data_IF_397662544206
#
_entry.id   IF_397662544206
#
_cell.length_a   1.000
_cell.length_b   1.000
_cell.length_c   1.000
_cell.angle_alpha   90.00
_cell.angle_beta   90.00
_cell.angle_gamma   90.00
#
_symmetry.space_group_name_H-M   'P 1'
#
loop_
_entity.id
_entity.type
_entity.pdbx_description
1 polymer ?
#
# COMPACT_ATOMS: atom_id res chain seq x y z
N UNK A 1 11.93 -10.33 -9.28
CA UNK A 1 11.65 -9.93 -8.17
C UNK A 1 11.64 -10.70 -6.83
N UNK A 2 12.54 -10.07 -5.90
CA UNK A 2 11.92 -10.42 -4.39
C UNK A 2 11.06 -9.84 -3.68
N UNK A 3 10.02 -11.05 -3.33
CA UNK A 3 8.81 -10.43 -2.97
C UNK A 3 8.90 -11.01 -1.32
N UNK A 4 8.23 -9.81 -0.35
CA UNK A 4 8.46 -10.31 0.78
C UNK A 4 8.56 -8.79 2.13
N UNK A 5 8.01 -9.33 3.05
CA UNK A 5 8.83 -7.97 4.23
C UNK A 5 8.38 -6.50 3.49
N UNK A 6 7.01 -6.61 2.89
CA UNK A 6 6.82 -4.63 2.67
C UNK A 6 8.05 -4.75 1.46
N UNK A 7 8.78 -5.26 1.03
CA UNK A 7 9.53 -5.34 0.16
C UNK A 7 10.96 -5.31 0.68
N UNK A 8 11.19 -5.28 1.86
CA UNK A 8 12.47 -5.13 2.58
C UNK A 8 13.40 -6.24 1.78
N UNK A 9 12.99 -7.80 1.82
CA UNK A 9 13.86 -8.62 1.24
C UNK A 9 14.39 -8.27 0.00
N UNK A 10 14.00 -7.46 -1.13
CA UNK A 10 14.18 -6.71 -2.24
C UNK A 10 15.40 -6.02 -2.28
N UNK A 11 14.92 -4.79 -1.68
CA UNK A 11 16.13 -3.96 -0.37
C UNK A 11 17.38 -4.26 0.04
N UNK A 12 16.93 -5.23 0.47
CA UNK A 12 18.15 -5.84 1.60
C UNK A 12 19.27 -6.37 0.59
N UNK A 13 18.82 -7.15 -0.41
CA UNK A 13 19.23 -7.77 -1.83
C UNK A 13 20.18 -6.74 -2.58
N UNK A 14 19.43 -5.60 -2.92
CA UNK A 14 20.20 -4.09 -3.36
C UNK A 14 21.76 -3.98 -2.12
N UNK A 15 21.30 -4.02 -1.23
CA UNK A 15 22.27 -3.42 0.14
C UNK A 15 23.32 -4.15 0.00
N UNK A 16 23.03 -5.79 -0.14
CA UNK A 16 24.21 -6.74 -0.15
C UNK A 16 25.15 -6.99 -1.20
N UNK A 17 24.69 -6.18 -2.35
CA UNK A 17 25.26 -6.50 -3.35
C UNK A 17 27.32 -5.45 -3.53
N UNK A 18 27.16 -5.46 -4.53
CA UNK A 18 28.72 -5.52 -5.06
C UNK A 18 28.45 -3.64 -5.42
N UNK A 19 29.23 -2.31 -4.69
CA UNK A 19 28.93 -1.15 -5.02
C UNK A 19 29.80 -0.95 -6.73
N UNK A 20 29.00 -1.37 -7.74
CA UNK A 20 29.68 -1.41 -9.01
C UNK A 20 28.93 -1.35 -9.93
N UNK A 21 27.96 -0.79 -9.69
CA UNK A 21 27.10 0.31 -10.76
C UNK A 21 26.54 -1.03 -11.60
N UNK A 22 26.33 -2.04 -11.23
CA UNK A 22 25.61 -3.12 -12.24
C UNK A 22 24.03 -3.43 -11.32
N UNK A 23 23.98 -3.34 -9.98
CA UNK A 23 22.68 -4.23 -9.19
C UNK A 23 22.20 -2.16 -8.59
N UNK A 24 20.72 -2.39 -9.41
CA UNK A 24 19.90 -1.44 -9.08
C UNK A 24 18.86 -2.19 -8.38
N UNK A 25 18.09 -1.38 -7.89
CA UNK A 25 16.80 -1.45 -6.79
C UNK A 25 15.65 -0.59 -7.38
N UNK A 26 14.94 -1.12 -8.18
CA UNK A 26 13.31 -0.33 -7.79
C UNK A 26 12.48 -0.70 -6.17
N UNK A 27 12.13 -0.14 -5.59
CA UNK A 27 11.61 -0.45 -4.36
C UNK A 27 10.38 1.01 -3.83
N UNK A 28 9.32 0.92 -3.38
CA UNK A 28 8.56 1.82 -2.77
C UNK A 28 10.16 2.18 -1.07
N UNK A 29 8.89 3.52 -0.86
CA UNK A 29 9.58 4.11 0.17
C UNK A 29 9.58 3.26 1.49
N UNK A 30 8.97 2.09 1.81
CA UNK A 30 8.26 1.90 2.83
C UNK A 30 9.36 0.58 3.81
N UNK A 31 9.93 -0.03 2.89
CA UNK A 31 11.18 -0.91 3.49
C UNK A 31 12.33 -0.02 4.03
N UNK A 32 12.48 1.35 3.53
CA UNK A 32 13.68 2.30 3.67
C UNK A 32 13.18 3.43 4.99
N UNK A 33 12.04 4.24 5.17
CA UNK A 33 11.63 4.93 5.85
C UNK A 33 10.22 4.47 7.16
N UNK A 34 9.31 3.55 6.99
CA UNK A 34 8.70 2.69 7.65
C UNK A 34 8.83 1.91 8.55
N UNK A 35 10.10 0.41 7.80
CA UNK A 35 10.44 -0.53 8.65
C UNK A 35 11.12 -0.40 9.72
N UNK A 36 12.06 0.71 9.69
CA UNK A 36 13.23 0.60 10.50
C UNK A 36 12.88 1.41 11.54
N UNK A 37 11.60 1.76 12.22
CA UNK A 37 11.10 2.31 13.21
C UNK A 37 10.12 1.44 13.87
N UNK A 38 9.62 -0.01 13.20
CA UNK A 38 8.94 -1.14 13.38
C UNK A 38 9.42 -1.99 13.70
N UNK A 39 10.83 -2.38 13.91
CA UNK A 39 11.27 -3.55 14.36
C UNK A 39 13.22 -3.64 13.42
N UNK A 40 13.40 -4.49 13.52
CA UNK A 40 15.13 -4.74 13.31
C UNK A 40 14.86 -4.96 11.42
N UNK A 41 15.75 -3.78 11.02
CA UNK A 41 15.55 -4.34 9.67
C UNK A 41 16.19 -4.88 9.37
N UNK A 42 16.93 -5.83 8.35
CA UNK A 42 18.46 -6.44 8.13
C UNK A 42 19.25 -5.75 7.39
N UNK A 43 18.83 -4.08 7.06
CA UNK A 43 19.63 -3.58 6.26
C UNK A 43 19.81 -1.90 7.21
N UNK A 44 20.92 -0.81 7.22
CA UNK A 44 20.51 0.37 7.57
C UNK A 44 20.52 0.98 6.26
N UNK A 45 19.18 1.72 6.17
CA UNK A 45 18.73 2.83 4.97
C UNK A 45 19.38 3.62 5.28
N UNK A 46 20.20 4.19 5.87
CA UNK A 46 21.28 5.31 5.71
C UNK A 46 22.53 4.87 5.00
N UNK A 47 23.25 4.02 5.88
CA UNK A 47 24.67 3.25 5.30
C UNK A 47 24.95 2.20 3.95
N UNK A 48 23.59 1.47 4.07
CA UNK A 48 23.48 0.44 3.22
C UNK A 48 22.95 1.03 1.98
N UNK A 49 22.16 2.00 1.90
CA UNK A 49 21.91 2.36 0.34
C UNK A 49 22.07 3.76 0.01
N UNK A 50 22.35 3.76 -1.01
CA UNK A 50 22.39 5.04 -1.97
C UNK A 50 20.83 5.48 -2.52
N UNK A 51 20.56 6.54 -2.83
CA UNK A 51 18.90 6.56 -3.61
C UNK A 51 19.93 7.40 -4.54
N UNK A 52 19.38 6.64 -6.00
CA UNK A 52 19.66 7.32 -7.23
C UNK A 52 18.53 8.86 -7.68
N UNK A 53 17.37 8.07 -7.69
CA UNK A 53 16.41 8.88 -8.24
C UNK A 53 14.96 8.60 -7.88
N UNK A 54 14.23 9.33 -7.64
CA UNK A 54 12.87 9.44 -7.35
C UNK A 54 12.23 9.37 -8.37
N UNK A 55 11.22 7.43 -8.93
CA UNK A 55 10.67 7.60 -10.02
C UNK A 55 9.26 8.12 -10.30
N UNK A 56 8.52 8.15 -9.32
CA UNK A 56 6.98 8.18 -9.23
C UNK A 56 6.05 8.16 -7.71
N UNK A 57 5.41 9.28 -7.84
CA UNK A 57 4.03 8.86 -6.61
C UNK A 57 3.01 8.14 -7.09
N UNK A 58 2.73 6.83 -6.45
CA UNK A 58 1.96 6.14 -6.69
C UNK A 58 0.67 6.64 -5.53
N UNK A 59 -0.66 6.79 -5.95
CA UNK A 59 -1.61 7.70 -4.70
C UNK A 59 -2.12 5.50 -4.84
N UNK A 60 -2.51 5.50 -3.20
CA UNK A 60 -2.89 4.17 -2.61
C UNK A 60 -4.84 4.27 -2.95
N UNK A 61 -5.07 3.32 -3.82
CA UNK A 61 -6.54 2.86 -3.55
C UNK A 61 -7.01 2.10 -2.66
N UNK A 62 -8.15 2.15 -2.32
CA UNK A 62 -8.98 1.38 -1.33
C UNK A 62 -10.01 1.03 -2.54
N UNK A 63 -10.09 -0.26 -2.48
CA UNK A 63 -11.17 -0.95 -3.30
C UNK A 63 -12.45 -1.67 -2.27
N UNK A 64 -13.83 -1.94 -2.78
CA UNK A 64 -14.25 -2.73 -2.63
C UNK A 64 -13.89 -3.92 -3.38
N UNK A 65 -13.67 -5.31 -2.68
CA UNK A 65 -14.21 -6.73 -3.64
C UNK A 65 -15.30 -7.18 -3.97
N UNK A 66 -15.68 -8.10 -4.67
CA UNK A 66 -16.98 -8.81 -5.03
C UNK A 66 -17.56 -9.24 -3.26
N UNK A 67 -16.82 -9.50 -2.36
CA UNK A 67 -17.33 -9.81 -0.93
C UNK A 67 -17.89 -8.75 -0.47
N UNK A 68 -17.28 -7.36 -0.49
CA UNK A 68 -18.00 -6.56 -0.12
C UNK A 68 -19.16 -5.89 -0.51
N UNK A 69 -20.14 -5.46 0.53
CA UNK A 69 -21.58 -5.05 0.37
C UNK A 69 -21.52 -3.40 0.65
N UNK A 70 -20.25 -2.79 1.07
CA UNK A 70 -20.04 -1.61 1.25
C UNK A 70 -20.74 -0.64 -0.19
N UNK A 71 -21.36 0.42 0.06
CA UNK A 71 -22.00 1.46 -1.09
C UNK A 71 -20.52 2.39 -1.23
N UNK A 72 -20.25 2.89 -0.54
CA UNK A 72 -19.13 3.93 -0.49
C UNK A 72 -17.92 3.77 1.12
N UNK A 73 -17.34 4.24 1.11
CA UNK A 73 -16.12 4.54 2.28
C UNK A 73 -17.15 4.77 3.30
N UNK A 74 -18.15 5.62 3.70
CA UNK A 74 -18.68 6.11 4.92
C UNK A 74 -19.46 4.68 5.06
N UNK A 75 -20.31 3.51 4.11
CA UNK A 75 -21.22 2.83 4.84
C UNK A 75 -19.80 1.39 4.95
N UNK A 76 -18.60 1.39 4.23
CA UNK A 76 -17.46 0.55 5.38
C UNK A 76 -17.44 0.98 6.68
N UNK A 77 -17.04 2.25 6.90
CA UNK A 77 -16.75 2.43 8.62
C UNK A 77 -18.49 2.46 9.04
N UNK A 78 -19.09 2.30 8.54
CA UNK A 78 -20.62 1.90 9.29
C UNK A 78 -20.59 0.32 9.55
N UNK A 79 -20.68 0.01 8.58
CA UNK A 79 -20.43 -1.42 9.10
C UNK A 79 -19.26 -1.93 9.81
N UNK A 80 -18.29 -1.62 9.92
CA UNK A 80 -17.06 -1.75 10.60
C UNK A 80 -17.14 -1.47 12.03
N UNK A 81 -18.42 -0.14 12.38
CA UNK A 81 -18.84 -0.09 13.92
C UNK A 81 -19.30 -1.10 14.30
N UNK A 82 -20.62 -1.02 13.32
CA UNK A 82 -21.26 -2.21 13.58
C UNK A 82 -21.11 -3.87 13.39
N UNK A 83 -20.35 -4.41 13.11
CA UNK A 83 -19.71 -5.50 13.41
C UNK A 83 -17.86 -5.27 13.39
N UNK A 84 -17.25 -5.28 14.70
CA UNK A 84 -15.82 -5.09 14.94
C UNK A 84 -15.53 -6.29 14.31
N UNK A 85 -14.33 -6.12 13.45
CA UNK A 85 -13.22 -6.88 13.20
C UNK A 85 -13.90 -8.04 12.03
N UNK A 86 -15.08 -7.53 11.56
CA UNK A 86 -15.23 -8.54 10.25
C UNK A 86 -15.18 -8.06 9.01
N UNK A 87 -14.95 -6.97 8.93
CA UNK A 87 -14.33 -6.38 7.80
C UNK A 87 -12.73 -7.05 7.10
N UNK A 88 -12.27 -7.74 6.18
CA UNK A 88 -11.20 -8.24 6.27
C UNK A 88 -10.70 -7.06 5.33
N UNK A 89 -9.48 -6.13 5.88
CA UNK A 89 -8.68 -5.49 4.74
C UNK A 89 -6.99 -5.70 4.77
N UNK A 90 -6.80 -6.30 3.51
CA UNK A 90 -5.53 -6.91 2.77
C UNK A 90 -4.59 -5.56 2.58
N UNK A 91 -3.19 -5.97 2.94
CA UNK A 91 -2.02 -4.72 2.02
C UNK A 91 -0.87 -6.03 1.81
N UNK A 92 -0.06 -5.24 1.18
CA UNK A 92 1.10 -6.00 0.58
C UNK A 92 2.46 -6.63 1.76
N UNK A 93 1.97 -6.54 3.03
CA UNK A 93 2.71 -7.05 3.93
C UNK A 93 2.38 -5.99 5.48
N UNK A 94 2.91 -6.42 6.73
CA UNK A 94 2.90 -5.40 8.03
C UNK A 94 4.36 -4.13 7.71
N UNK A 95 3.87 -3.29 8.22
CA UNK A 95 4.46 -2.33 7.77
C UNK A 95 4.65 -1.65 6.56
N UNK A 96 4.03 -2.24 5.56
CA UNK A 96 3.44 -1.37 3.64
C UNK A 96 2.61 0.17 4.94
N UNK A 97 2.86 0.84 3.20
CA UNK A 97 2.06 2.43 3.35
C UNK A 97 0.51 1.78 3.36
N UNK A 98 0.12 0.57 2.97
CA UNK A 98 -1.78 0.48 3.12
C UNK A 98 -2.05 0.13 4.79
N UNK A 99 -1.12 -0.48 5.12
CA UNK A 99 -1.11 -0.94 6.67
C UNK A 99 -0.98 -0.07 7.78
N UNK A 100 -0.03 0.71 7.52
CA UNK A 100 -0.11 2.58 8.03
C UNK A 100 -1.94 3.03 7.86
N UNK A 101 -1.60 3.57 6.68
CA UNK A 101 -3.30 4.30 6.53
C UNK A 101 -4.19 3.13 7.13
N UNK A 102 -4.21 2.16 7.36
CA UNK A 102 -5.49 1.43 8.33
C UNK A 102 -5.24 1.04 9.82
N UNK A 103 -4.27 1.51 10.23
CA UNK A 103 -3.82 1.56 11.64
C UNK A 103 -4.27 3.18 11.65
N UNK A 104 -4.06 4.23 11.06
CA UNK A 104 -4.18 5.28 10.95
C UNK A 104 -6.03 6.05 11.09
N UNK A 105 -6.80 5.06 9.96
CA UNK A 105 -8.12 5.32 9.76
C UNK A 105 -8.86 4.25 11.50
N UNK A 106 -8.43 3.00 11.80
CA UNK A 106 -9.14 2.50 12.59
C UNK A 106 -8.76 3.30 13.78
N UNK A 107 -7.66 3.84 14.49
CA UNK A 107 -7.86 4.98 15.26
C UNK A 107 -8.82 6.41 14.97
N UNK A 108 -8.26 7.19 14.32
CA UNK A 108 -9.33 8.38 14.00
C UNK A 108 -10.93 7.92 13.48
N UNK A 109 -11.16 6.68 12.96
CA UNK A 109 -13.17 6.53 12.72
C UNK A 109 -13.08 5.48 14.38
N UNK A 110 -12.14 5.46 15.15
CA UNK A 110 -12.46 4.38 16.29
C UNK A 110 -13.34 3.42 15.56
N UNK A 111 -12.61 2.56 14.38
CA UNK A 111 -13.14 0.75 14.33
C UNK A 111 -12.38 -0.03 14.36
N UNK A 112 -12.82 -1.06 14.44
CA UNK A 112 -12.06 -2.50 13.96
C UNK A 112 -12.05 -3.16 13.17
N UNK A 113 -11.09 -3.35 12.24
CA UNK A 113 -10.95 -3.88 10.76
C UNK A 113 -9.54 -4.91 10.75
N UNK A 114 -10.03 -6.32 10.47
CA UNK A 114 -9.15 -7.55 10.64
C UNK A 114 -8.13 -7.09 9.35
N UNK A 115 -6.65 -7.00 9.45
CA UNK A 115 -5.61 -7.17 8.70
C UNK A 115 -5.21 -8.04 8.42
N UNK A 116 -5.46 -8.51 7.49
CA UNK A 116 -4.90 -9.51 6.13
C UNK A 116 -3.33 -9.14 5.87
N UNK A 117 -2.03 -9.49 5.83
CA UNK A 117 -1.10 -9.11 4.82
C UNK A 117 -0.95 -10.20 3.98
N UNK A 118 -0.51 -9.92 2.78
CA UNK A 118 -0.10 -10.83 1.54
C UNK A 118 1.26 -10.38 1.51
N UNK A 119 2.16 -11.21 1.15
CA UNK A 119 3.43 -11.69 0.55
C UNK A 119 3.86 -10.88 -1.06
N UNK A 120 2.87 -10.21 -1.74
CA UNK A 120 3.00 -8.83 -2.81
C UNK A 120 1.45 -9.11 -3.35
N UNK A 121 1.57 -8.32 -4.58
CA UNK A 121 0.43 -7.35 -4.62
C UNK A 121 0.08 -8.54 -5.66
N UNK A 122 0.69 -9.74 -6.53
CA UNK A 122 -0.26 -10.84 -7.40
C UNK A 122 -1.36 -11.20 -6.67
N UNK A 123 -0.89 -12.30 -6.04
CA UNK A 123 -1.72 -13.12 -5.42
C UNK A 123 -3.04 -12.14 -4.79
N UNK A 124 -2.49 -10.93 -4.07
CA UNK A 124 -3.64 -10.11 -3.34
C UNK A 124 -4.90 -9.82 -4.41
N UNK A 125 -3.95 -9.45 -5.38
CA UNK A 125 -4.93 -8.89 -6.44
C UNK A 125 -6.08 -10.60 -7.49
N UNK A 126 -5.47 -11.75 -7.29
CA UNK A 126 -6.21 -12.85 -7.61
C UNK A 126 -7.30 -13.32 -6.64
N UNK A 127 -6.87 -12.69 -5.33
CA UNK A 127 -7.72 -13.04 -4.08
C UNK A 127 -8.91 -12.40 -4.13
N UNK A 128 -8.50 -10.85 -4.41
CA UNK A 128 -9.25 -9.78 -4.45
C UNK A 128 -10.36 -9.93 -5.70
N UNK A 129 -10.37 -10.31 -6.51
CA UNK A 129 -11.15 -10.35 -8.07
C UNK A 129 -11.92 -12.08 -7.71
N UNK A 130 -11.52 -12.60 -6.69
CA UNK A 130 -12.02 -14.15 -6.10
C UNK A 130 -12.91 -13.67 -5.29
N UNK A 131 -13.16 -12.35 -4.40
CA UNK A 131 -13.69 -11.62 -3.29
C UNK A 131 -13.29 -12.95 -1.55
N UNK A 132 -12.32 -13.34 -1.63
CA UNK A 132 -11.74 -13.77 -0.67
C UNK A 132 -11.60 -12.47 0.79
N UNK A 133 -11.83 -11.58 0.58
CA UNK A 133 -11.43 -10.56 1.67
C UNK A 133 -12.81 -9.16 0.98
N UNK A 134 -12.97 -8.14 1.91
CA UNK A 134 -13.90 -6.79 1.42
C UNK A 134 -13.24 -6.26 1.09
N UNK A 135 -11.40 -5.83 1.15
CA UNK A 135 -11.15 -4.50 0.86
C UNK A 135 -9.64 -4.61 1.04
N UNK A 136 -9.32 -4.62 -0.53
CA UNK A 136 -8.00 -4.29 -0.89
C UNK A 136 -7.47 -2.81 -0.86
N UNK A 137 -6.24 -2.90 -0.21
CA UNK A 137 -5.46 -1.59 -0.79
C UNK A 137 -4.21 -2.29 -1.11
N UNK A 138 -4.39 -1.04 -2.44
CA UNK A 138 -3.25 -1.28 -3.51
C UNK A 138 -3.00 0.26 -4.43
N UNK A 139 -1.62 0.15 -4.53
CA UNK A 139 -0.99 1.20 -5.35
C UNK A 139 -1.92 1.33 -6.93
N UNK A 140 -2.36 2.94 -7.30
CA UNK A 140 -3.29 3.06 -8.28
C UNK A 140 -1.94 2.47 -9.43
N UNK A 141 -2.69 1.91 -10.33
CA UNK A 141 -1.67 1.27 -11.59
C UNK A 141 -2.69 1.27 -12.99
N UNK A 142 -2.30 0.72 -14.09
CA UNK A 142 -3.31 0.31 -15.33
C UNK A 142 -4.24 -0.65 -15.47
N UNK A 143 -3.08 -2.14 -14.62
CA UNK A 143 -4.31 -3.20 -13.97
C UNK A 143 -5.27 -3.01 -13.30
N UNK A 144 -5.17 -2.32 -12.64
CA UNK A 144 -5.90 -2.13 -11.27
C UNK A 144 -7.33 -0.92 -11.68
N UNK A 145 -6.93 -0.75 -12.51
CA UNK A 145 -7.87 0.74 -13.00
C UNK A 145 -8.65 -0.26 -14.10
N UNK A 146 -8.46 -1.02 -14.98
CA UNK A 146 -8.87 -2.43 -15.79
C UNK A 146 -9.70 -2.23 -15.27
N UNK A 147 -9.83 -3.47 -13.74
CA UNK A 147 -10.67 -4.42 -12.76
C UNK A 147 -11.59 -3.05 -12.44
N UNK A 148 -11.05 -1.55 -11.62
CA UNK A 148 -12.73 -0.67 -11.85
C UNK A 148 -13.31 -0.62 -13.06
N UNK A 149 -12.73 -0.51 -14.33
CA UNK A 149 -13.61 -0.22 -15.33
C UNK A 149 -14.53 -1.32 -15.97
N UNK A 150 -13.88 -2.95 -15.52
CA UNK A 150 -14.57 -3.69 -15.58
C UNK A 150 -15.68 -4.02 -14.69
N UNK A 151 -15.80 -2.96 -13.27
CA UNK A 151 -16.87 -3.41 -12.49
C UNK A 151 -16.65 -4.57 -11.67
N UNK A 152 -15.19 -4.99 -11.46
CA UNK A 152 -14.82 -6.27 -10.89
C UNK A 152 -14.78 -5.57 -9.47
N UNK A 153 -13.98 -4.35 -9.31
CA UNK A 153 -13.62 -3.62 -8.11
C UNK A 153 -14.44 -2.16 -7.56
N UNK A 154 -14.57 -1.71 -6.54
CA UNK A 154 -15.35 -0.81 -6.63
C UNK A 154 -14.09 0.39 -5.71
N UNK A 155 -13.64 1.27 -6.31
CA UNK A 155 -13.13 2.33 -5.82
C UNK A 155 -14.14 2.92 -4.58
N UNK A 156 -13.35 2.79 -3.00
CA UNK A 156 -14.09 3.67 -2.01
C UNK A 156 -13.47 4.90 -1.44
N UNK A 157 -11.83 4.83 -1.46
CA UNK A 157 -11.20 6.04 -1.65
C UNK A 157 -9.97 6.29 -2.21
N UNK A 158 -9.40 7.16 -1.80
CA UNK A 158 -7.98 7.41 -2.28
C UNK A 158 -6.74 7.98 -1.54
N UNK A 159 -5.79 7.24 -1.37
CA UNK A 159 -4.73 8.22 -0.55
C UNK A 159 -3.64 9.14 -1.64
N UNK A 160 -4.32 10.37 -1.45
CA UNK A 160 -3.28 11.29 -2.37
C UNK A 160 -3.93 12.91 -1.86
N UNK A 161 -2.96 13.51 -2.70
CA UNK A 161 -3.35 15.33 -2.14
C UNK A 161 -4.36 15.81 -2.46
N UNK A 162 -5.00 15.05 -4.15
CA UNK A 162 -6.37 15.21 -4.67
C UNK A 162 -6.96 13.95 -5.37
N UNK A 163 -8.41 14.01 -5.84
CA UNK A 163 -8.97 13.01 -6.60
C UNK A 163 -8.01 12.45 -7.69
N UNK A 164 -7.73 11.66 -8.07
CA UNK A 164 -7.67 11.27 -9.32
C UNK A 164 -8.63 11.49 -10.58
N UNK A 165 -7.76 12.31 -11.65
CA UNK A 165 -7.98 12.66 -13.18
C UNK A 165 -9.20 11.10 -13.85
N UNK A 166 -8.41 10.20 -13.31
CA UNK A 166 -9.00 8.70 -14.08
C UNK A 166 -10.47 8.34 -13.08
N UNK A 167 -10.59 9.10 -11.65
CA UNK A 167 -11.56 8.71 -10.58
C UNK A 167 -11.85 9.97 -10.08
N UNK A 168 -12.61 11.12 -10.66
CA UNK A 168 -13.16 11.84 -10.25
C UNK A 168 -14.11 11.60 -8.68
N UNK A 169 -14.88 10.88 -9.16
CA UNK A 169 -15.95 10.59 -7.87
C UNK A 169 -15.15 9.90 -7.05
N UNK A 170 -13.95 9.31 -6.71
CA UNK A 170 -13.33 9.21 -5.96
C UNK A 170 -12.94 9.90 -4.63
N UNK A 171 -13.69 9.81 -3.36
CA UNK A 171 -12.97 11.11 -2.79
C UNK A 171 -12.01 10.65 -2.09
N UNK A 172 -11.12 11.68 -1.44
CA UNK A 172 -9.71 11.27 -0.83
C UNK A 172 -9.80 11.35 0.67
N UNK A 173 -9.02 10.45 0.69
CA UNK A 173 -9.00 10.39 2.90
C UNK A 173 -8.91 11.28 3.29
N UNK A 174 -8.84 12.31 2.94
CA UNK A 174 -8.69 14.14 3.78
C UNK A 174 -10.24 14.34 3.18
N UNK A 175 -10.37 14.33 2.66
CA UNK A 175 -11.94 14.79 2.26
C UNK A 175 -12.86 14.30 2.76
N UNK A 176 -12.60 12.57 2.77
CA UNK A 176 -13.39 12.09 4.01
C UNK A 176 -13.31 12.22 5.25
N UNK A 177 -12.41 13.11 6.16
CA UNK A 177 -11.99 13.55 7.62
C UNK A 177 -10.99 12.96 7.64
N UNK A 178 -10.54 11.99 6.99
CA UNK A 178 -8.68 11.01 7.56
C UNK A 178 -7.93 11.72 7.31
N UNK A 179 -7.61 12.76 7.38
CA UNK A 179 -6.09 13.45 6.89
C UNK A 179 -4.58 12.82 7.33
N UNK A 180 -4.99 11.77 8.39
CA UNK A 180 -3.84 11.47 8.81
C UNK A 180 -2.97 9.79 8.00
N UNK A 181 -4.74 9.57 7.45
CA UNK A 181 -4.68 8.11 6.72
C UNK A 181 -4.29 8.86 4.82
N UNK A 182 -4.06 9.60 4.31
CA UNK A 182 -4.59 10.49 3.07
C UNK A 182 -2.50 10.53 2.68
N UNK A 183 -2.43 9.29 2.87
CA UNK A 183 -1.20 8.52 2.33
C UNK A 183 -0.48 8.64 0.45
N UNK A 184 0.03 8.77 0.10
CA UNK A 184 0.66 8.24 -1.10
C UNK A 184 1.64 7.69 -1.17
N UNK A 185 1.97 6.55 -1.73
CA UNK A 185 3.56 6.12 -2.03
C UNK A 185 4.43 6.55 -2.98
N UNK A 186 6.13 6.62 -2.47
CA UNK A 186 6.97 6.98 -3.45
C UNK A 186 7.47 5.64 -3.81
N UNK A 187 8.36 5.14 -4.76
CA UNK A 187 8.95 4.67 -5.27
C UNK A 187 10.26 5.11 -6.26
N UNK A 188 11.47 4.66 -5.72
CA UNK A 188 12.59 5.23 -6.16
C UNK A 188 13.25 4.33 -7.28
N UNK A 189 14.36 4.20 -7.71
CA UNK A 189 15.62 3.62 -8.14
C UNK A 189 16.95 3.57 -7.14
N UNK A 190 17.53 2.92 -6.43
CA UNK A 190 17.96 2.84 -5.04
C UNK A 190 19.50 1.64 -5.40
N UNK A 191 20.76 2.31 -4.68
CA UNK A 191 22.04 1.41 -5.34
C UNK A 191 22.48 0.90 -4.14
N UNK A 192 23.15 -0.27 -4.00
CA UNK A 192 24.46 -0.13 -3.16
C UNK A 192 25.45 1.26 -2.34
N UNK A 193 25.27 1.11 -1.16
CA UNK A 193 25.74 2.65 -0.63
C UNK A 193 27.43 2.54 -1.66
N UNK A 194 28.25 3.32 -1.25
CA UNK A 194 29.36 3.43 -2.20
C UNK A 194 29.34 3.01 -3.56
N UNK A 195 28.51 3.14 -4.63
CA UNK A 195 28.37 3.02 -5.63
C UNK A 195 28.66 4.26 -6.11
N UNK A 196 30.01 4.12 -7.02
CA UNK A 196 30.25 5.30 -7.76
C UNK A 196 29.09 6.59 -8.17
#
# INVERSE_FOLDING_TARGET
>A
NKAGASGSIGVDAVAKAAPDGYTLGFAAISPLALNPHLGKSPFDPQKDIAPVVSVMYSPVLLLGTPASKAKDFRDLLATARAKPGEIRWTTSGPASLGHIMLEQIMASAQVQITHVPYKGGGQQMNDALGGQFEVLSTNAGPAVQQHVKAGKLKPLAVGAPARLASLPDVPTLAELGLPAANMSSLFGIYAPAQTP
#
